data_IF_822333916342
#
_entry.id   IF_822333916342
#
_cell.length_a   1.000
_cell.length_b   1.000
_cell.length_c   1.000
_cell.angle_alpha   90.00
_cell.angle_beta   90.00
_cell.angle_gamma   90.00
#
_symmetry.space_group_name_H-M   'P 1'
#
loop_
_entity.id
_entity.type
_entity.pdbx_description
1 polymer ?
#
# COMPACT_ATOMS: atom_id res chain seq x y z
N UNK A 1 21.08 -2.74 -5.68
CA UNK A 1 19.88 -3.01 -5.62
C UNK A 1 20.09 -3.60 -7.47
N UNK A 2 19.60 -2.67 -8.35
CA UNK A 2 19.35 -2.79 -9.33
C UNK A 2 20.32 -3.77 -10.48
N UNK A 3 21.40 -3.64 -10.30
CA UNK A 3 22.51 -4.79 -11.15
C UNK A 3 22.87 -6.16 -10.73
N UNK A 4 22.10 -6.22 -8.77
CA UNK A 4 22.54 -7.44 -8.43
C UNK A 4 21.42 -7.92 -7.93
N UNK A 5 19.85 -7.13 -7.19
CA UNK A 5 19.30 -8.30 -7.02
C UNK A 5 18.36 -9.20 -7.87
N UNK A 6 18.29 -10.65 -7.38
CA UNK A 6 17.50 -11.47 -8.03
C UNK A 6 16.82 -11.84 -7.50
N UNK A 7 15.43 -12.08 -7.81
CA UNK A 7 13.91 -12.54 -7.50
C UNK A 7 13.59 -13.58 -8.53
N UNK A 8 13.49 -14.90 -7.47
CA UNK A 8 12.82 -16.13 -8.18
C UNK A 8 11.04 -16.44 -7.87
N UNK A 9 10.53 -16.60 -8.62
CA UNK A 9 9.27 -16.73 -8.40
C UNK A 9 8.50 -18.63 -8.32
N UNK A 10 7.80 -18.83 -7.14
CA UNK A 10 7.75 -19.93 -7.48
C UNK A 10 6.35 -20.52 -8.15
N UNK A 11 6.28 -21.32 -8.40
CA UNK A 11 5.24 -22.12 -9.89
C UNK A 11 4.58 -22.74 -9.15
N UNK A 12 4.18 -23.16 -8.21
CA UNK A 12 3.56 -24.25 -7.30
C UNK A 12 1.98 -23.08 -7.18
N UNK A 13 1.01 -23.80 -7.37
CA UNK A 13 -0.42 -23.49 -7.17
C UNK A 13 -0.98 -23.61 -8.46
N UNK A 14 -2.27 -22.78 -8.68
CA UNK A 14 -2.70 -22.95 -9.76
C UNK A 14 -3.92 -21.51 -9.85
N UNK A 15 -4.18 -20.51 -11.21
CA UNK A 15 -5.58 -19.27 -10.67
C UNK A 15 -6.69 -20.13 -10.22
N UNK A 16 -7.42 -19.10 -9.59
CA UNK A 16 -7.16 -17.54 -9.67
C UNK A 16 -6.53 -17.37 -8.08
N UNK A 17 -5.98 -18.35 -7.08
CA UNK A 17 -5.45 -18.42 -6.00
C UNK A 17 -4.09 -17.46 -6.01
N UNK A 18 -3.55 -18.58 -6.84
CA UNK A 18 -1.84 -18.30 -6.99
C UNK A 18 -1.94 -17.65 -8.43
N UNK A 19 -0.88 -17.00 -9.02
CA UNK A 19 -0.18 -16.49 -9.94
C UNK A 19 -1.29 -15.58 -10.70
N UNK A 20 -2.19 -14.73 -10.28
CA UNK A 20 -2.95 -14.21 -10.30
C UNK A 20 -3.60 -13.16 -9.16
N UNK A 21 -4.29 -11.85 -9.75
CA UNK A 21 -4.52 -11.31 -8.72
C UNK A 21 -5.61 -10.12 -8.81
N UNK A 22 -6.19 -9.45 -8.13
CA UNK A 22 -7.23 -8.70 -8.63
C UNK A 22 -6.36 -7.42 -9.61
N UNK A 23 -6.19 -6.64 -10.55
CA UNK A 23 -5.63 -5.75 -11.30
C UNK A 23 -6.75 -4.16 -11.02
N UNK A 24 -7.72 -4.49 -11.13
CA UNK A 24 -8.79 -3.00 -10.61
C UNK A 24 -9.52 -2.59 -9.53
N UNK A 25 -9.74 -1.36 -9.44
CA UNK A 25 -10.21 -0.76 -7.73
C UNK A 25 -8.91 -0.72 -6.78
N UNK A 26 -9.14 -0.52 -5.73
CA UNK A 26 -8.46 0.07 -4.56
C UNK A 26 -7.47 -1.17 -3.77
N UNK A 27 -7.20 -3.07 -4.58
CA UNK A 27 -6.77 -3.57 -4.48
C UNK A 27 -5.75 -3.65 -5.63
N UNK A 28 -6.03 -3.41 -6.95
CA UNK A 28 -5.32 -3.36 -7.83
C UNK A 28 -4.29 -4.37 -7.65
N UNK A 29 -3.21 -2.72 -6.73
CA UNK A 29 -2.08 -3.11 -6.91
C UNK A 29 -1.23 -4.58 -6.09
N UNK A 30 -2.11 -5.85 -5.78
CA UNK A 30 -1.71 -6.83 -5.79
C UNK A 30 -1.65 -7.51 -6.88
N UNK A 31 -2.51 -7.53 -7.78
CA UNK A 31 -2.31 -8.50 -9.17
C UNK A 31 -0.89 -7.82 -9.52
N UNK A 32 -1.23 -6.32 -9.75
CA UNK A 32 -0.08 -5.70 -10.61
C UNK A 32 1.29 -6.28 -10.42
N UNK A 33 1.09 -6.30 -8.66
CA UNK A 33 2.75 -6.68 -8.45
C UNK A 33 2.88 -8.19 -8.93
N UNK A 34 2.08 -9.21 -8.14
CA UNK A 34 2.76 -10.62 -8.57
C UNK A 34 2.75 -10.51 -10.38
N UNK A 35 1.69 -10.31 -11.07
CA UNK A 35 1.89 -10.62 -12.33
C UNK A 35 3.67 -9.77 -12.91
N UNK A 36 4.17 -8.53 -12.27
CA UNK A 36 5.35 -7.95 -12.28
C UNK A 36 6.44 -9.27 -11.95
N UNK A 37 6.10 -9.69 -10.62
CA UNK A 37 7.21 -11.14 -10.48
C UNK A 37 7.39 -11.81 -11.55
N UNK A 38 6.63 -12.49 -12.39
CA UNK A 38 6.74 -13.30 -12.90
C UNK A 38 6.95 -12.84 -14.77
N UNK A 39 6.68 -11.27 -14.65
CA UNK A 39 6.79 -10.59 -16.39
C UNK A 39 8.52 -11.40 -16.52
N UNK A 40 8.76 -12.06 -17.63
CA UNK A 40 9.97 -12.46 -18.42
C UNK A 40 10.77 -10.90 -18.60
N UNK A 41 10.50 -9.64 -18.71
CA UNK A 41 10.83 -8.58 -18.89
C UNK A 41 11.21 -7.71 -17.99
N UNK A 42 11.42 -8.15 -16.59
CA UNK A 42 11.03 -7.90 -15.56
C UNK A 42 12.80 -8.09 -15.27
N UNK A 43 13.90 -6.89 -14.98
CA UNK A 43 14.95 -7.34 -14.91
C UNK A 43 15.91 -7.74 -13.59
N UNK A 44 14.61 -8.12 -12.44
CA UNK A 44 15.09 -8.64 -11.23
C UNK A 44 14.48 -10.08 -10.97
N UNK A 45 13.82 -10.49 -12.06
CA UNK A 45 13.53 -12.30 -12.53
C UNK A 45 14.55 -12.72 -12.66
N UNK A 46 14.77 -13.99 -12.05
CA UNK A 46 15.81 -14.90 -12.48
C UNK A 46 15.45 -16.50 -12.64
N UNK A 47 15.64 -16.52 -13.91
CA UNK A 47 15.54 -18.71 -14.33
C UNK A 47 16.06 -19.58 -13.35
N UNK A 48 17.54 -18.62 -12.41
CA UNK A 48 17.75 -19.82 -11.65
C UNK A 48 17.76 -19.46 -10.34
N UNK A 49 17.14 -20.48 -9.66
CA UNK A 49 16.96 -19.83 -8.02
C UNK A 49 17.77 -20.04 -7.59
N UNK A 50 19.44 -20.26 -8.17
CA UNK A 50 20.59 -20.34 -7.24
C UNK A 50 21.10 -19.29 -6.79
N UNK A 51 20.68 -17.99 -7.95
CA UNK A 51 21.22 -16.64 -8.45
C UNK A 51 20.24 -15.88 -7.42
N UNK A 52 19.31 -16.66 -6.86
CA UNK A 52 18.36 -15.26 -5.96
C UNK A 52 18.55 -15.35 -4.85
N UNK A 53 18.37 -13.93 -4.81
CA UNK A 53 18.74 -13.11 -3.39
C UNK A 53 17.55 -13.50 -2.57
N UNK A 54 15.90 -13.18 -2.79
CA UNK A 54 14.59 -13.40 -2.29
C UNK A 54 13.70 -14.45 -3.26
N UNK A 55 13.07 -14.85 -2.23
CA UNK A 55 12.02 -15.89 -3.40
C UNK A 55 10.53 -15.58 -3.20
N UNK A 56 9.87 -15.11 -4.37
CA UNK A 56 8.20 -14.57 -4.45
C UNK A 56 7.24 -15.87 -4.14
N UNK A 57 6.26 -15.75 -3.39
CA UNK A 57 5.19 -16.61 -3.43
C UNK A 57 4.06 -15.75 -4.56
N UNK A 58 3.67 -16.23 -5.31
CA UNK A 58 2.83 -15.48 -6.24
C UNK A 58 0.95 -15.94 -5.72
N UNK A 59 1.20 -15.72 -4.20
CA UNK A 59 -0.75 -16.13 -3.62
C UNK A 59 -0.74 -14.33 -3.30
N UNK A 60 -2.42 -14.51 -3.65
CA UNK A 60 -3.57 -13.57 -3.89
C UNK A 60 -4.09 -13.14 -2.54
N UNK A 61 -4.17 -12.72 -1.61
CA UNK A 61 -4.83 -12.50 -0.18
C UNK A 61 -6.15 -12.33 -0.71
N UNK A 62 -6.38 -11.28 -1.62
CA UNK A 62 -7.46 -10.84 -2.35
C UNK A 62 -8.32 -11.86 -3.19
N UNK A 63 -7.79 -12.37 -3.55
CA UNK A 63 -8.30 -14.36 -4.32
C UNK A 63 -8.75 -15.24 -3.21
N UNK A 64 -8.37 -15.10 -2.53
CA UNK A 64 -8.17 -15.91 -1.37
C UNK A 64 -9.39 -15.88 -0.50
N UNK A 65 -10.42 -14.57 -0.81
CA UNK A 65 -11.02 -13.62 -0.18
C UNK A 65 -12.31 -14.02 -0.91
N UNK A 66 -12.06 -13.68 -2.33
CA UNK A 66 -12.87 -13.74 -3.18
C UNK A 66 -13.69 -14.85 -3.62
N UNK A 67 -12.70 -15.89 -3.21
CA UNK A 67 -12.66 -17.05 -4.15
C UNK A 67 -13.20 -18.57 -2.75
N UNK A 68 -12.31 -18.49 -1.86
CA UNK A 68 -12.63 -19.28 -1.20
C UNK A 68 -13.22 -19.04 -0.10
N UNK A 69 -13.79 -17.89 0.60
CA UNK A 69 -14.43 -17.12 1.58
C UNK A 69 -16.02 -17.60 1.29
N UNK A 70 -16.66 -17.94 2.97
CA UNK A 70 -18.08 -18.92 2.52
C UNK A 70 -18.71 -17.42 3.58
N UNK A 71 -19.42 -17.07 3.41
CA UNK A 71 -20.65 -15.70 3.93
C UNK A 71 -21.28 -16.55 5.05
N UNK A 72 -22.02 -17.46 4.32
CA UNK A 72 -22.92 -18.16 5.19
C UNK A 72 -22.11 -19.04 6.22
N UNK A 73 -20.99 -19.34 6.47
CA UNK A 73 -20.38 -19.97 7.45
C UNK A 73 -19.85 -19.10 8.70
N UNK A 74 -20.32 -19.86 9.89
CA UNK A 74 -19.94 -18.73 11.53
C UNK A 74 -18.29 -18.94 11.29
N UNK A 75 -17.05 -18.00 11.15
CA UNK A 75 -15.98 -18.44 11.34
C UNK A 75 -14.80 -18.89 10.40
N UNK A 76 -14.93 -18.95 9.52
CA UNK A 76 -14.17 -19.05 7.81
C UNK A 76 -12.76 -18.88 7.74
N UNK A 77 -11.59 -18.54 9.23
CA UNK A 77 -10.73 -18.51 9.05
C UNK A 77 -9.60 -19.29 8.98
N UNK A 78 -10.41 -20.54 9.96
CA UNK A 78 -9.32 -21.84 9.49
C UNK A 78 -9.20 -22.16 8.16
N UNK A 79 -9.94 -22.41 7.21
CA UNK A 79 -10.13 -22.63 5.92
C UNK A 79 -9.25 -21.80 4.82
N UNK A 80 -9.34 -20.25 5.20
CA UNK A 80 -8.39 -19.29 4.59
C UNK A 80 -6.55 -19.53 5.11
N UNK A 81 -6.54 -19.69 6.46
CA UNK A 81 -5.18 -19.69 6.92
C UNK A 81 -4.71 -20.87 6.64
N UNK A 82 -5.01 -22.39 6.39
CA UNK A 82 -5.10 -23.36 5.43
C UNK A 82 -4.23 -23.31 4.16
N UNK A 83 -5.29 -22.73 3.39
CA UNK A 83 -4.94 -22.45 1.82
C UNK A 83 -3.36 -21.88 2.06
N UNK A 84 -3.35 -20.86 2.80
CA UNK A 84 -1.24 -20.43 2.99
C UNK A 84 -0.08 -21.05 3.34
N UNK A 85 -0.92 -21.67 4.69
CA UNK A 85 -0.41 -22.71 5.57
C UNK A 85 0.53 -23.80 4.42
N UNK A 86 -0.54 -24.42 3.89
CA UNK A 86 -0.75 -25.79 2.97
C UNK A 86 0.52 -25.66 1.90
N UNK A 87 0.30 -24.58 1.56
CA UNK A 87 0.92 -23.33 0.01
C UNK A 87 2.11 -23.73 0.58
N UNK A 88 2.57 -23.10 1.50
CA UNK A 88 4.27 -22.90 2.10
C UNK A 88 4.73 -24.49 2.26
N UNK A 89 4.02 -25.18 3.14
CA UNK A 89 4.09 -26.78 3.20
C UNK A 89 4.61 -27.02 1.92
N UNK A 90 3.57 -27.21 0.43
CA UNK A 90 4.24 -27.89 -0.38
C UNK A 90 5.65 -27.15 -1.54
N UNK A 91 5.84 -25.67 -0.75
CA UNK A 91 6.70 -25.41 -1.58
C UNK A 91 8.04 -25.57 -0.51
N UNK A 92 7.97 -26.02 0.81
CA UNK A 92 9.08 -26.48 1.65
C UNK A 92 9.54 -27.96 1.32
N UNK A 93 8.53 -28.77 1.04
CA UNK A 93 8.73 -30.68 0.81
C UNK A 93 9.63 -30.04 -1.13
N UNK A 94 9.28 -29.51 -1.86
CA UNK A 94 9.24 -29.39 -3.15
C UNK A 94 10.72 -28.62 -3.11
N UNK A 95 11.30 -27.79 -2.52
CA UNK A 95 12.53 -27.09 -2.90
C UNK A 95 13.02 -26.50 -1.55
N UNK A 96 14.54 -26.76 -1.75
CA UNK A 96 15.46 -26.55 -0.43
C UNK A 96 15.51 -25.10 0.04
N UNK A 97 15.04 -24.35 -0.72
CA UNK A 97 15.09 -22.74 -0.09
C UNK A 97 14.51 -22.25 0.73
N UNK A 98 13.22 -23.20 0.91
CA UNK A 98 12.42 -22.20 2.14
C UNK A 98 13.09 -22.77 3.65
N UNK A 99 13.77 -24.03 3.59
CA UNK A 99 14.02 -25.10 4.77
C UNK A 99 15.49 -24.29 4.59
N UNK A 100 16.57 -23.71 3.89
CA UNK A 100 18.04 -23.04 4.66
C UNK A 100 17.21 -21.87 4.89
N UNK A 101 16.65 -21.05 4.93
CA UNK A 101 16.33 -19.83 5.77
C UNK A 101 15.06 -19.53 6.75
N UNK A 102 14.33 -20.76 6.76
CA UNK A 102 13.23 -20.97 7.33
C UNK A 102 11.78 -19.59 6.97
N UNK A 103 12.20 -19.11 5.40
CA UNK A 103 11.37 -18.39 5.48
C UNK A 103 11.83 -16.65 4.88
N UNK A 104 12.85 -16.72 5.63
CA UNK A 104 13.76 -15.16 6.15
C UNK A 104 14.03 -14.36 4.54
N UNK A 105 14.54 -15.23 3.66
CA UNK A 105 14.47 -14.51 2.07
C UNK A 105 12.62 -14.85 1.76
N UNK A 106 12.22 -14.98 1.84
CA UNK A 106 10.74 -15.00 1.35
C UNK A 106 10.02 -14.20 1.15
N UNK A 107 9.31 -13.53 0.45
CA UNK A 107 8.25 -12.92 0.10
C UNK A 107 6.84 -12.78 -0.16
N UNK A 108 5.93 -12.06 0.11
CA UNK A 108 4.59 -12.16 -0.97
C UNK A 108 3.92 -10.76 -0.54
N UNK A 109 2.78 -10.16 -1.49
CA UNK A 109 2.51 -9.50 -1.28
C UNK A 109 0.63 -9.30 -0.97
N UNK A 110 0.39 -8.33 -0.13
CA UNK A 110 -1.14 -8.62 0.06
C UNK A 110 -1.91 -7.16 0.36
N UNK A 111 -2.59 -6.36 -0.40
CA UNK A 111 -3.81 -5.69 -0.16
C UNK A 111 -4.71 -5.44 0.15
N UNK A 112 -5.48 -6.73 0.67
CA UNK A 112 -6.85 -6.79 1.07
C UNK A 112 -6.31 -6.62 2.55
N UNK A 113 -7.08 -6.07 3.54
CA UNK A 113 -7.22 -5.86 4.80
C UNK A 113 -6.98 -7.19 5.81
N UNK A 114 -7.09 -8.22 5.13
CA UNK A 114 -7.44 -9.30 5.67
C UNK A 114 -5.56 -10.09 5.84
N UNK A 115 -5.02 -9.07 4.96
CA UNK A 115 -3.16 -10.23 4.81
C UNK A 115 -2.70 -10.19 5.99
N UNK A 116 -3.02 -9.22 7.26
CA UNK A 116 -2.01 -9.05 8.48
C UNK A 116 -2.91 -10.84 9.21
N UNK A 117 -3.84 -10.97 9.07
CA UNK A 117 -4.24 -12.08 9.74
C UNK A 117 -4.22 -13.34 8.88
N UNK A 118 -4.34 -13.52 7.96
CA UNK A 118 -3.78 -15.02 6.98
C UNK A 118 -2.22 -15.10 6.47
N UNK A 119 -1.90 -13.58 6.81
CA UNK A 119 0.13 -14.11 7.30
C UNK A 119 0.50 -14.02 8.77
N UNK A 120 -0.69 -14.10 9.74
CA UNK A 120 -0.42 -13.71 11.42
C UNK A 120 0.38 -15.37 11.72
N UNK A 121 0.84 -14.89 12.73
CA UNK A 121 1.72 -16.12 13.99
C UNK A 121 0.65 -17.21 13.67
N UNK A 122 -0.83 -17.19 13.96
CA UNK A 122 -1.80 -18.36 13.72
C UNK A 122 -2.02 -19.19 11.99
N UNK A 123 -1.51 -18.47 11.08
CA UNK A 123 -1.73 -19.02 9.87
C UNK A 123 -0.04 -19.94 9.84
N UNK A 124 1.20 -19.72 9.67
CA UNK A 124 2.10 -20.24 9.85
C UNK A 124 3.15 -19.43 10.72
N UNK A 125 3.80 -19.68 11.59
CA UNK A 125 5.07 -19.18 12.20
C UNK A 125 6.01 -18.49 11.91
N UNK A 126 6.97 -19.46 10.77
CA UNK A 126 7.93 -19.06 9.63
C UNK A 126 7.64 -17.89 9.16
N UNK A 127 6.55 -18.35 8.52
CA UNK A 127 6.06 -17.28 7.45
C UNK A 127 5.85 -15.67 8.19
N UNK A 128 5.31 -15.41 9.36
CA UNK A 128 4.76 -14.43 9.99
C UNK A 128 6.02 -13.72 10.48
N UNK A 129 7.36 -14.71 11.60
CA UNK A 129 8.19 -13.84 11.88
C UNK A 129 9.23 -13.71 11.05
N UNK A 130 9.59 -14.44 9.87
CA UNK A 130 10.75 -14.46 9.42
C UNK A 130 10.54 -13.84 7.42
N UNK A 131 9.43 -14.19 7.44
CA UNK A 131 9.42 -13.44 5.73
C UNK A 131 9.05 -12.17 5.73
N UNK A 132 9.01 -11.51 4.44
CA UNK A 132 9.14 -9.94 4.33
C UNK A 132 7.58 -10.14 4.15
N UNK A 133 6.63 -9.55 4.46
CA UNK A 133 5.53 -8.96 4.00
C UNK A 133 5.61 -7.85 3.55
N UNK A 134 5.49 -7.81 2.28
CA UNK A 134 4.54 -6.31 1.65
C UNK A 134 3.05 -6.21 1.44
N UNK A 135 2.80 -5.58 2.51
CA UNK A 135 1.13 -5.26 2.83
C UNK A 135 0.95 -3.83 2.47
N UNK A 136 -0.52 -3.95 1.75
CA UNK A 136 -0.97 -2.38 2.16
C UNK A 136 -1.61 -1.47 3.79
N UNK A 137 -1.94 -2.73 4.04
CA UNK A 137 -2.48 -2.34 5.58
C UNK A 137 -1.60 -3.07 6.70
N UNK A 138 -0.34 -1.53 6.39
CA UNK A 138 0.69 -1.58 7.30
C UNK A 138 0.32 -1.07 8.56
N UNK A 139 0.05 -1.51 9.65
CA UNK A 139 -0.15 -1.25 10.96
C UNK A 139 0.41 -2.19 12.20
N UNK A 140 1.77 -0.89 12.39
CA UNK A 140 2.53 -1.82 13.50
C UNK A 140 1.75 -2.00 15.32
N UNK A 141 0.40 -1.53 15.25
CA UNK A 141 -0.34 -2.08 16.02
C UNK A 141 -0.86 -3.33 16.05
N UNK A 142 -1.00 -4.28 14.44
CA UNK A 142 -1.92 -5.59 13.94
C UNK A 142 -0.62 -6.43 13.54
N UNK A 143 0.05 -6.22 14.22
CA UNK A 143 1.87 -6.74 13.97
C UNK A 143 2.71 -6.85 12.41
N UNK A 144 2.38 -5.69 12.40
CA UNK A 144 3.32 -5.09 10.96
C UNK A 144 4.60 -4.75 11.88
N UNK A 145 5.98 -4.96 10.92
CA UNK A 145 7.34 -5.15 12.36
C UNK A 145 8.31 -4.41 11.01
N UNK A 146 8.17 -3.21 11.56
CA UNK A 146 9.11 -2.53 10.29
C UNK A 146 10.67 -2.67 9.96
N UNK A 147 11.47 -3.36 10.16
CA UNK A 147 12.43 -3.58 10.43
C UNK A 147 12.26 -5.25 9.75
N UNK A 148 11.30 -5.79 9.00
CA UNK A 148 11.41 -6.90 8.18
C UNK A 148 10.40 -6.87 7.26
N UNK A 149 9.27 -5.91 7.54
CA UNK A 149 7.91 -6.13 6.78
C UNK A 149 8.15 -4.30 5.78
N UNK A 150 7.16 -4.64 4.71
CA UNK A 150 7.13 -3.51 3.76
C UNK A 150 5.97 -2.38 3.20
N UNK A 151 5.95 -1.83 3.51
CA UNK A 151 4.78 -0.99 3.23
C UNK A 151 4.38 -0.95 1.96
N UNK A 152 3.54 -1.00 1.24
CA UNK A 152 3.05 -1.30 -0.28
C UNK A 152 2.10 0.08 -0.34
N UNK A 153 2.40 1.07 -1.07
CA UNK A 153 1.48 2.28 -1.53
C UNK A 153 0.15 1.86 -2.27
N UNK A 154 -1.20 1.35 -1.88
CA UNK A 154 -2.28 1.45 -2.59
C UNK A 154 -2.38 2.16 -3.28
N UNK A 155 -2.90 1.86 -4.87
CA UNK A 155 -3.47 2.57 -6.04
C UNK A 155 -5.03 2.14 -6.34
N UNK A 156 -5.74 2.88 -6.53
CA UNK A 156 -6.98 2.73 -7.07
C UNK A 156 -6.89 2.77 -8.66
N UNK A 157 -7.40 1.54 -9.39
CA UNK A 157 -7.23 1.84 -10.62
C UNK A 157 -8.78 1.62 -11.08
N UNK A 158 -9.79 2.02 -10.86
CA UNK A 158 -11.21 1.70 -11.37
C UNK A 158 -11.53 0.75 -12.34
N UNK A 159 -11.13 1.04 -13.83
CA UNK A 159 -11.22 -0.12 -14.80
C UNK A 159 -9.78 -0.80 -14.97
N UNK A 160 -8.99 -0.96 -14.14
CA UNK A 160 -7.72 -2.09 -13.96
C UNK A 160 -6.83 -1.33 -15.04
N UNK A 161 -6.70 -0.29 -15.53
CA UNK A 161 -5.75 0.53 -17.00
C UNK A 161 -5.02 1.35 -16.16
N UNK A 162 -3.73 0.78 -16.48
CA UNK A 162 -2.61 2.11 -15.99
C UNK A 162 -2.63 3.19 -16.63
N UNK A 163 -2.89 4.03 -15.79
CA UNK A 163 -2.87 5.42 -16.26
C UNK A 163 -1.69 6.51 -15.50
N UNK A 164 -1.46 7.61 -16.48
CA UNK A 164 -0.43 8.38 -15.74
C UNK A 164 -1.30 8.98 -15.13
N UNK A 165 -0.78 9.61 -13.96
CA UNK A 165 -1.45 10.58 -13.28
C UNK A 165 -1.32 12.11 -14.25
N UNK A 166 -2.67 12.57 -13.88
CA UNK A 166 -2.89 13.95 -14.86
C UNK A 166 -1.75 15.08 -14.89
N UNK A 167 -1.29 15.90 -15.61
CA UNK A 167 -0.77 16.81 -15.14
C UNK A 167 -1.24 18.07 -14.21
N UNK A 168 -0.56 18.61 -13.06
CA UNK A 168 -0.88 19.65 -12.12
C UNK A 168 -1.54 20.79 -12.75
N UNK A 169 -2.80 20.89 -12.16
CA UNK A 169 -3.54 22.15 -12.88
C UNK A 169 -2.49 23.75 -12.04
N UNK A 170 -3.04 24.54 -12.70
CA UNK A 170 -2.29 26.22 -12.07
C UNK A 170 -2.90 26.13 -10.79
N UNK A 171 -1.46 26.28 -9.75
CA UNK A 171 -1.59 26.39 -8.50
C UNK A 171 -2.71 27.51 -8.11
N UNK A 172 -3.11 28.35 -8.84
CA UNK A 172 -4.46 29.78 -8.75
C UNK A 172 -5.81 29.30 -9.11
N UNK A 173 -6.14 27.77 -9.10
CA UNK A 173 -7.11 26.99 -9.24
C UNK A 173 -7.26 25.81 -7.94
N UNK A 174 -6.15 26.46 -6.95
CA UNK A 174 -6.96 25.62 -5.23
C UNK A 174 -7.31 26.70 -4.68
N UNK A 175 -9.13 26.39 -4.76
CA UNK A 175 -9.92 27.68 -3.78
C UNK A 175 -10.08 26.88 -2.29
N UNK A 176 -10.35 25.74 -2.65
CA UNK A 176 -9.99 24.47 -1.28
C UNK A 176 -9.22 24.87 -0.12
N UNK A 177 -9.14 25.02 1.02
CA UNK A 177 -8.43 24.65 2.12
C UNK A 177 -7.93 23.49 2.08
N UNK A 178 -8.65 22.45 2.26
CA UNK A 178 -8.99 21.21 2.93
C UNK A 178 -10.15 20.01 1.80
N UNK A 179 -9.94 18.83 1.72
CA UNK A 179 -10.66 18.17 1.21
C UNK A 179 -10.80 16.81 1.64
N UNK A 180 -11.62 15.99 1.90
CA UNK A 180 -11.65 14.97 2.52
C UNK A 180 -13.27 14.55 2.56
N UNK A 181 -13.42 13.01 1.49
CA UNK A 181 -14.46 12.07 0.90
C UNK A 181 -14.02 10.63 1.54
N UNK A 182 -15.29 10.47 2.44
CA UNK A 182 -14.96 8.54 2.28
C UNK A 182 -15.62 8.39 3.19
N UNK A 183 -16.50 6.76 3.67
CA UNK A 183 -17.42 6.47 4.47
C UNK A 183 -17.21 6.90 5.64
N UNK A 184 -17.93 6.38 6.87
CA UNK A 184 -17.75 6.33 8.23
C UNK A 184 -17.24 4.61 8.72
N UNK A 185 -15.66 4.41 8.01
CA UNK A 185 -15.02 3.65 8.18
C UNK A 185 -14.05 4.00 9.56
N UNK A 186 -13.69 3.45 10.80
CA UNK A 186 -12.77 2.95 11.69
C UNK A 186 -13.18 4.91 12.48
N UNK A 187 -12.73 4.81 13.95
CA UNK A 187 -12.95 5.73 14.98
C UNK A 187 -12.93 7.61 14.24
N UNK A 188 -11.25 7.37 13.84
CA UNK A 188 -10.64 8.56 12.82
C UNK A 188 -11.89 8.98 11.87
N UNK A 189 -11.73 8.03 10.99
CA UNK A 189 -12.79 8.87 9.88
C UNK A 189 -14.23 9.61 10.75
N UNK A 190 -14.92 8.47 11.41
CA UNK A 190 -15.91 8.98 12.56
C UNK A 190 -15.78 10.37 13.07
N UNK A 191 -14.44 10.40 13.73
CA UNK A 191 -14.38 11.96 14.07
C UNK A 191 -14.38 13.23 12.65
N UNK A 192 -13.44 12.94 12.05
CA UNK A 192 -13.71 13.54 11.01
C UNK A 192 -14.65 14.22 10.94
N UNK A 193 -16.03 13.31 9.86
CA UNK A 193 -16.95 13.48 9.45
C UNK A 193 -17.63 14.24 10.61
N UNK A 194 -17.98 13.59 11.86
CA UNK A 194 -18.25 14.30 12.69
C UNK A 194 -18.30 15.81 13.11
N UNK A 195 -17.00 16.31 13.22
CA UNK A 195 -16.48 17.51 13.12
C UNK A 195 -16.76 18.15 11.43
N UNK A 196 -16.69 17.62 10.91
CA UNK A 196 -16.43 18.73 9.62
C UNK A 196 -17.33 18.68 8.36
N UNK A 197 -18.22 17.11 8.47
CA UNK A 197 -19.15 17.10 7.38
C UNK A 197 -20.42 18.29 7.45
N UNK A 198 -20.20 18.64 6.37
CA UNK A 198 -21.04 20.04 5.73
C UNK A 198 -20.94 20.99 7.10
N UNK A 199 -20.30 20.95 7.85
CA UNK A 199 -20.06 22.37 8.27
C UNK A 199 -19.17 23.11 8.93
N UNK A 200 -18.19 23.33 7.09
CA UNK A 200 -17.33 24.68 6.69
C UNK A 200 -16.86 24.68 5.05
N UNK A 201 -17.14 25.56 5.41
CA UNK A 201 -17.40 26.14 3.40
C UNK A 201 -15.49 25.97 2.58
N UNK A 202 -13.88 25.85 3.50
CA UNK A 202 -13.08 25.59 3.27
C UNK A 202 -12.94 24.54 3.31
N UNK A 203 -12.81 23.97 4.69
CA UNK A 203 -12.98 22.55 4.82
C UNK A 203 -13.88 21.80 4.47
N UNK A 204 -13.87 20.93 3.41
CA UNK A 204 -14.89 20.57 2.18
C UNK A 204 -14.92 18.71 2.85
N UNK A 205 -15.70 18.34 3.77
CA UNK A 205 -16.02 17.03 3.70
C UNK A 205 -17.07 16.42 3.92
N UNK A 206 -16.98 15.03 3.12
CA UNK A 206 -18.20 14.04 2.83
C UNK A 206 -18.20 13.14 3.24
N UNK A 207 -19.24 12.17 3.26
CA UNK A 207 -19.43 10.73 3.81
C UNK A 207 -19.20 9.75 2.66
N UNK A 208 -20.21 10.56 1.82
CA UNK A 208 -20.56 9.83 0.45
C UNK A 208 -20.78 11.29 -0.63
N UNK A 209 -20.05 10.98 -1.57
CA UNK A 209 -20.03 12.24 -2.96
C UNK A 209 -21.12 12.18 -3.16
N UNK A 210 -22.16 13.64 -3.18
CA UNK A 210 -23.80 13.54 -4.14
C UNK A 210 -23.53 13.01 -5.66
N UNK A 211 -24.39 12.37 -5.72
CA UNK A 211 -24.08 12.11 -7.81
C UNK A 211 -24.31 13.38 -8.21
N UNK A 212 -23.06 13.10 -9.31
CA UNK A 212 -22.54 14.09 -10.15
C UNK A 212 -21.58 15.02 -10.09
N UNK A 213 -20.96 15.20 -8.80
CA UNK A 213 -20.00 15.38 -7.97
C UNK A 213 -18.30 14.55 -8.73
N UNK A 214 -17.45 15.09 -9.37
CA UNK A 214 -16.41 14.49 -9.01
C UNK A 214 -15.01 14.95 -8.34
N UNK A 215 -14.84 13.47 -7.37
CA UNK A 215 -14.35 13.61 -6.23
C UNK A 215 -12.49 14.33 -6.47
N UNK A 216 -11.95 13.36 -7.77
CA UNK A 216 -10.68 14.10 -8.17
C UNK A 216 -10.77 15.79 -8.68
N UNK A 217 -11.75 15.95 -9.26
CA UNK A 217 -11.88 17.58 -8.86
C UNK A 217 -12.01 18.28 -7.58
N UNK A 218 -12.72 17.79 -6.63
CA UNK A 218 -12.18 18.64 -5.42
C UNK A 218 -11.04 18.40 -5.11
N UNK A 219 -10.33 17.16 -4.83
CA UNK A 219 -9.05 17.22 -4.82
C UNK A 219 -8.23 17.77 -5.60
N UNK A 220 -8.50 18.25 -6.98
CA UNK A 220 -7.66 19.20 -7.45
C UNK A 220 -7.36 20.68 -7.48
N UNK A 221 -8.87 20.64 -6.77
CA UNK A 221 -9.01 22.53 -5.89
C UNK A 221 -8.56 22.88 -4.79
N UNK A 222 -7.96 21.30 -3.95
CA UNK A 222 -7.73 21.34 -2.95
C UNK A 222 -6.00 21.88 -2.40
N UNK A 223 -6.24 23.00 -1.42
CA UNK A 223 -4.24 23.09 -1.24
C UNK A 223 -4.18 21.84 -0.05
N UNK A 224 -4.65 20.76 0.59
CA UNK A 224 -4.77 20.28 1.60
C UNK A 224 -5.62 18.96 1.38
N UNK A 225 -5.16 17.58 1.07
CA UNK A 225 -6.03 16.63 1.26
C UNK A 225 -6.12 15.58 2.57
N UNK A 226 -6.78 15.73 3.29
CA UNK A 226 -7.20 14.89 4.47
C UNK A 226 -6.78 13.59 4.21
N UNK A 227 -6.16 12.91 4.76
CA UNK A 227 -5.85 11.18 4.72
C UNK A 227 -6.51 10.54 6.06
N UNK A 228 -7.31 10.33 6.76
CA UNK A 228 -7.29 9.46 8.13
C UNK A 228 -7.55 8.82 7.47
N UNK A 229 -7.08 7.55 8.20
CA UNK A 229 -7.14 5.91 8.33
C UNK A 229 -8.41 5.68 9.00
N UNK A 230 -8.85 4.21 8.20
CA UNK A 230 -10.48 3.70 8.63
C UNK A 230 -10.05 2.99 9.71
N UNK A 231 -10.70 1.59 9.87
CA UNK A 231 -10.22 0.45 10.49
C UNK A 231 -8.79 -0.03 9.86
N UNK A 232 -8.64 0.05 8.45
CA UNK A 232 -7.10 -0.19 8.07
C UNK A 232 -6.38 1.43 7.80
N UNK A 233 -5.08 1.35 7.99
CA UNK A 233 -4.52 2.34 8.00
C UNK A 233 -3.87 2.69 6.41
N UNK A 234 -3.61 1.95 5.46
CA UNK A 234 -3.51 1.55 4.36
C UNK A 234 -4.73 2.49 3.64
N UNK A 235 -4.80 3.05 2.48
CA UNK A 235 -5.49 3.44 1.18
C UNK A 235 -4.95 4.18 0.39
N UNK A 236 -5.68 4.19 -0.85
CA UNK A 236 -5.18 4.86 -1.87
C UNK A 236 -5.20 6.39 -1.92
N UNK A 237 -5.95 7.01 -1.12
CA UNK A 237 -6.68 8.16 -1.28
C UNK A 237 -5.02 9.30 -0.79
N UNK A 238 -3.64 8.37 -0.75
CA UNK A 238 -2.48 8.82 0.12
C UNK A 238 -1.97 8.91 -1.59
N UNK A 239 -1.82 8.22 -2.25
CA UNK A 239 -1.08 7.97 -3.65
C UNK A 239 -2.31 9.08 -4.14
N UNK A 240 -3.43 9.24 -4.20
CA UNK A 240 -4.38 9.55 -5.60
C UNK A 240 -4.40 11.47 -5.21
N UNK A 241 -3.91 11.61 -3.69
CA UNK A 241 -3.70 12.87 -3.08
C UNK A 241 -1.94 13.40 -3.79
N UNK A 242 -1.57 12.64 -4.00
CA UNK A 242 -0.02 12.76 -4.42
C UNK A 242 -0.39 13.23 -5.91
N UNK A 243 -0.95 12.37 -6.46
CA UNK A 243 -1.24 12.70 -7.88
C UNK A 243 -2.01 13.81 -8.65
N UNK A 244 -2.62 14.44 -7.45
CA UNK A 244 -3.37 15.73 -7.61
C UNK A 244 -3.04 16.55 -7.19
N UNK A 245 -2.02 16.59 -6.78
CA UNK A 245 -1.06 17.51 -6.53
C UNK A 245 -1.38 18.44 -5.02
N UNK A 246 -1.95 17.72 -4.39
CA UNK A 246 -2.54 18.10 -3.18
C UNK A 246 -1.65 17.72 -1.99
N UNK A 247 -1.48 18.21 -1.44
CA UNK A 247 -0.61 17.84 0.17
C UNK A 247 -1.41 17.20 1.04
N UNK A 248 -0.98 15.88 0.81
CA UNK A 248 -1.29 15.14 1.73
C UNK A 248 -1.28 15.54 3.52
N UNK A 249 -2.26 15.12 3.88
CA UNK A 249 -2.66 15.41 5.92
C UNK A 249 -3.13 14.47 6.30
N UNK A 250 -1.79 14.09 6.92
CA UNK A 250 -1.82 12.38 7.16
C UNK A 250 -2.66 12.57 8.85
N UNK A 251 -3.81 11.62 8.77
CA UNK A 251 -4.43 11.75 10.26
C UNK A 251 -4.77 9.73 10.70
N UNK A 252 -3.53 9.23 11.49
CA UNK A 252 -3.35 8.35 11.73
C UNK A 252 -2.40 7.68 12.63
N UNK A 253 -3.08 6.58 12.86
CA UNK A 253 -1.63 5.93 14.33
C UNK A 253 -1.39 4.75 13.67
N UNK A 254 -0.10 4.62 14.00
CA UNK A 254 0.81 3.33 14.01
C UNK A 254 1.11 3.07 12.72
N UNK A 255 1.06 4.13 11.53
CA UNK A 255 0.64 3.85 10.21
C UNK A 255 2.43 4.33 9.59
N UNK A 256 3.40 3.21 9.69
CA UNK A 256 4.57 3.63 8.39
C UNK A 256 4.25 4.00 7.41
N UNK A 257 4.37 4.55 6.34
CA UNK A 257 4.52 5.59 5.44
C UNK A 257 4.70 5.04 4.41
N UNK A 258 4.16 4.62 3.35
CA UNK A 258 5.00 4.24 1.88
C UNK A 258 6.26 4.44 1.81
N UNK A 259 7.18 3.88 1.37
CA UNK A 259 8.92 4.37 1.45
C UNK A 259 9.29 5.62 2.15
N UNK A 260 9.35 5.10 3.49
CA UNK A 260 9.50 5.87 4.41
C UNK A 260 11.40 5.71 5.05
N UNK A 261 12.11 4.25 4.35
CA UNK A 261 12.82 4.10 4.37
C UNK A 261 13.92 5.17 3.11
N UNK A 262 13.24 5.83 2.37
CA UNK A 262 13.87 6.58 1.88
C UNK A 262 13.52 8.58 1.21
N UNK A 263 12.12 8.45 1.52
CA UNK A 263 11.97 9.50 1.58
C UNK A 263 11.09 9.46 3.06
N UNK A 264 11.57 11.32 3.09
CA UNK A 264 11.25 12.36 4.40
C UNK A 264 9.68 12.56 3.95
N UNK A 265 8.47 11.52 4.34
CA UNK A 265 7.34 12.63 4.73
C UNK A 265 7.09 13.88 5.36
N UNK A 266 7.58 14.15 6.33
CA UNK A 266 8.24 15.63 6.68
C UNK A 266 7.98 16.56 5.60
N UNK A 267 8.76 16.34 4.97
CA UNK A 267 9.03 17.57 3.39
C UNK A 267 7.57 17.89 2.77
N UNK A 268 7.10 17.27 2.58
CA UNK A 268 6.10 16.71 1.12
C UNK A 268 4.25 16.78 1.70
N UNK A 269 4.12 16.30 3.00
CA UNK A 269 2.99 16.25 3.89
C UNK A 269 2.99 16.88 4.95
N UNK A 270 1.57 16.89 5.59
CA UNK A 270 1.93 17.59 6.74
C UNK A 270 0.57 16.01 8.01
N UNK A 271 1.10 16.45 8.85
CA UNK A 271 0.63 15.33 10.14
C UNK A 271 -0.28 16.00 11.24
N UNK A 272 -1.57 15.50 11.59
CA UNK A 272 -2.23 16.14 12.13
C UNK A 272 -2.68 14.94 13.10
N UNK A 273 -2.64 14.65 14.32
CA UNK A 273 -2.73 14.13 15.32
C UNK A 273 -4.25 13.79 15.67
N UNK A 274 -4.89 12.82 15.91
CA UNK A 274 -6.16 12.59 16.08
C UNK A 274 -6.75 13.44 17.06
N UNK A 275 -6.53 13.92 18.05
CA UNK A 275 -6.75 14.79 19.04
C UNK A 275 -6.75 16.08 18.39
N UNK A 276 -6.35 16.66 17.31
CA UNK A 276 -5.95 17.86 16.49
C UNK A 276 -7.03 17.72 15.14
N UNK A 277 -7.81 16.60 15.34
CA UNK A 277 -9.22 17.04 14.26
C UNK A 277 -10.00 18.25 14.80
N UNK A 278 -10.30 18.86 15.61
CA UNK A 278 -11.33 20.12 15.54
C UNK A 278 -10.36 20.97 15.22
N UNK A 279 -9.00 21.06 15.15
CA UNK A 279 -8.21 22.05 15.07
C UNK A 279 -7.75 22.28 13.50
N UNK A 280 -8.16 21.37 12.35
CA UNK A 280 -7.72 21.08 11.04
C UNK A 280 -7.27 22.14 10.67
N UNK A 281 -8.42 23.32 10.49
CA UNK A 281 -8.63 24.59 9.98
C UNK A 281 -7.58 25.10 10.49
N UNK A 282 -7.35 25.60 11.61
CA UNK A 282 -6.41 26.76 12.68
C UNK A 282 -5.03 25.89 11.80
N UNK A 283 -4.74 24.86 12.04
CA UNK A 283 -3.24 24.46 11.66
C UNK A 283 -3.07 24.26 10.82
N UNK A 284 -4.08 23.97 9.60
CA UNK A 284 -3.50 24.36 8.06
C UNK A 284 -3.57 25.84 7.17
N UNK A 285 -4.35 26.79 7.88
CA UNK A 285 -4.21 28.02 7.57
C UNK A 285 -2.82 28.79 8.43
N UNK A 286 -2.22 28.28 9.84
CA UNK A 286 -1.21 28.55 10.11
C UNK A 286 -0.19 27.80 9.10
N UNK A 287 -0.03 27.29 8.05
CA UNK A 287 0.91 26.99 7.17
C UNK A 287 1.48 28.26 6.54
N UNK A 288 2.02 28.98 6.49
CA UNK A 288 2.54 29.75 5.72
C UNK A 288 2.62 29.31 4.09
N UNK A 289 2.08 30.46 3.64
CA UNK A 289 2.31 30.35 1.57
C UNK A 289 3.32 29.71 1.07
N UNK A 290 4.34 30.28 1.68
CA UNK A 290 5.88 30.02 1.38
C UNK A 290 5.91 28.20 1.35
N UNK A 291 5.86 28.09 2.80
CA UNK A 291 5.75 26.76 3.17
C UNK A 291 4.99 26.15 2.60
N UNK A 292 3.45 26.39 2.04
CA UNK A 292 2.80 25.25 1.61
C UNK A 292 3.52 25.33 0.10
N UNK A 293 4.16 26.02 -0.39
CA UNK A 293 4.48 25.88 -1.95
C UNK A 293 5.39 25.13 -2.03
N UNK A 294 6.47 24.90 -1.05
CA UNK A 294 7.52 23.64 -0.62
C UNK A 294 7.12 22.49 -0.54
N UNK A 295 6.10 22.42 0.08
CA UNK A 295 5.28 21.20 0.53
C UNK A 295 5.32 20.54 -1.04
N UNK A 296 3.65 21.32 -1.59
CA UNK A 296 3.41 21.38 -3.11
C UNK A 296 4.75 20.57 -4.15
N UNK A 297 5.66 21.80 -4.41
CA UNK A 297 6.57 21.79 -5.15
C UNK A 297 7.56 20.09 -4.97
N UNK A 298 7.71 19.50 -3.67
CA UNK A 298 8.16 18.59 -3.46
C UNK A 298 7.03 17.06 -3.58
N UNK A 299 5.54 17.27 -3.72
CA UNK A 299 4.26 15.98 -3.64
C UNK A 299 4.82 16.11 -4.95
N UNK A 300 4.98 17.19 -6.01
CA UNK A 300 5.01 17.13 -7.79
C UNK A 300 6.31 16.25 -7.27
N UNK A 301 7.30 16.47 -7.10
CA UNK A 301 8.67 15.66 -7.24
C UNK A 301 8.53 14.34 -6.87
N UNK A 302 7.65 13.62 -5.71
CA UNK A 302 7.64 12.36 -5.36
C UNK A 302 6.69 12.09 -5.85
N UNK A 303 5.64 12.18 -7.06
CA UNK A 303 4.57 11.80 -7.84
C UNK A 303 4.97 10.46 -8.53
N UNK A 304 6.52 10.39 -8.68
CA UNK A 304 7.32 9.06 -9.71
C UNK A 304 6.90 8.08 -8.97
N UNK A 305 7.23 8.40 -8.07
CA UNK A 305 7.42 6.89 -7.24
C UNK A 305 6.45 6.30 -6.38
N UNK A 306 5.08 7.24 -7.07
CA UNK A 306 3.56 6.06 -6.50
C UNK A 306 3.19 5.94 -7.79
N UNK A 307 3.68 6.13 -9.26
CA UNK A 307 3.08 5.92 -10.78
C UNK A 307 3.89 4.07 -10.76
N UNK A 308 2.71 3.80 -10.84
CA UNK A 308 2.32 2.08 -11.57
C UNK A 308 3.05 1.36 -13.04
N UNK A 309 4.09 1.28 -13.64
CA UNK A 309 4.42 0.23 -14.88
C UNK A 309 4.38 -0.60 -14.77
N UNK A 310 4.00 -1.00 -16.41
CA UNK A 310 4.47 -2.23 -16.34
C UNK A 310 5.23 -2.75 -18.05
N UNK A 311 6.15 -3.08 -17.79
CA UNK A 311 6.80 -3.37 -17.09
C UNK A 311 7.49 -2.52 -16.22
N UNK A 312 8.29 -2.52 -15.11
CA UNK A 312 8.57 -1.40 -13.84
C UNK A 312 9.44 -0.98 -14.21
N UNK A 313 9.56 0.63 -14.18
CA UNK A 313 10.24 1.31 -14.43
C UNK A 313 11.49 1.88 -12.88
N UNK A 314 12.05 2.13 -13.26
CA UNK A 314 13.20 2.52 -12.77
C UNK A 314 12.66 3.78 -11.67
N UNK A 315 12.77 3.71 -10.16
CA UNK A 315 11.77 4.71 -9.40
C UNK A 315 10.75 4.83 -9.33
N UNK A 316 9.83 3.90 -10.11
CA UNK A 316 8.73 4.01 -10.13
C UNK A 316 7.80 2.69 -8.67
N UNK A 317 6.51 2.91 -8.63
CA UNK A 317 6.27 2.16 -7.34
C UNK A 317 6.61 0.90 -6.90
N UNK A 318 6.80 0.07 -8.15
CA UNK A 318 7.29 -1.09 -8.02
C UNK A 318 8.68 -1.27 -7.86
N UNK A 319 9.33 -0.63 -8.64
CA UNK A 319 10.98 -0.57 -8.10
C UNK A 319 11.55 0.09 -6.69
N UNK A 320 10.46 0.87 -6.61
CA UNK A 320 10.85 1.35 -4.78
C UNK A 320 10.23 0.47 -3.94
N UNK A 321 9.19 0.02 -3.87
CA UNK A 321 8.84 -1.06 -3.17
C UNK A 321 10.26 -2.57 -2.80
N UNK A 322 10.46 -2.64 -4.58
CA UNK A 322 11.82 -3.45 -4.41
C UNK A 322 13.00 -3.42 -3.69
N UNK A 323 13.61 -2.00 -3.89
CA UNK A 323 14.18 -1.41 -3.08
C UNK A 323 14.14 -1.55 -1.68
N UNK A 324 12.77 -1.19 -0.82
CA UNK A 324 12.61 -1.54 -0.02
C UNK A 324 12.76 -3.02 0.86
N UNK A 325 12.40 -4.19 -0.45
CA UNK A 325 12.62 -5.32 0.03
C UNK A 325 13.42 -5.87 0.08
N UNK A 326 14.55 -5.31 -0.95
CA UNK A 326 16.45 -5.28 -0.85
C UNK A 326 16.97 -5.33 0.86
N UNK A 327 16.52 -3.87 1.18
CA UNK A 327 16.67 -3.20 2.60
C UNK A 327 16.20 -4.24 3.54
N UNK A 328 15.42 -5.35 3.30
CA UNK A 328 14.71 -5.99 4.69
C UNK A 328 15.64 -7.49 4.20
N UNK A 329 15.89 -7.87 3.06
CA UNK A 329 16.70 -8.73 3.29
C UNK A 329 18.12 -8.58 3.34
N UNK A 330 18.81 -7.43 3.36
CA UNK A 330 19.70 -7.15 3.70
C UNK A 330 19.84 -7.26 5.38
N UNK A 331 18.79 -6.75 5.85
CA UNK A 331 18.46 -6.69 7.24
C UNK A 331 18.81 -8.31 8.19
N UNK A 332 19.07 -8.84 6.83
CA UNK A 332 19.09 -10.64 7.90
C UNK A 332 20.52 -11.35 7.27
N UNK A 333 21.27 -11.89 8.33
CA UNK A 333 22.29 -12.53 7.95
C UNK A 333 22.14 -13.99 7.73
N UNK A 334 21.97 -14.90 6.49
CA UNK A 334 21.40 -15.99 5.85
C UNK A 334 23.17 -16.78 6.24
N UNK A 335 22.52 -18.18 6.83
CA UNK A 335 23.97 -18.97 6.95
C UNK A 335 24.61 -19.09 5.36
N UNK A 336 24.62 -18.71 4.35
CA UNK A 336 24.85 -19.99 2.94
C UNK A 336 25.47 -18.47 2.21
#
# INVERSE_FOLDING_TARGET
MEKRFKIWAYKEGQPPIFHSGPTANIYSIEGHFIHEMEDSTNPFLTQNPSEAHVFFLPISITHIVSYVYRRDVLDYWGPLRRVVADYVDVIKEKYPYWNRSAGADHLFVACHDWGAYLSGNDTKHELYENSIRVVCNANTSEGFILNKDVTLAGINLPDGRIGRPERDIDPNQRTLLAFFAGGAHGYIREAVLDHWKGKDAEVVVYEYLPKGLNYYSFMKRSKFCLCPSGYEVGTPRITEAIFMGCVPVIIAVDYPLPFSDVLDWTKFSVQIPVEKIPEIKVILKGISERRYQLLKSRVLQVQRHFVLHRPAKRYDLISMTLHSVWLRRLNVKLPY
#
